data_IF_858370274081
#
_entry.id   IF_858370274081
#
_cell.length_a   1.000
_cell.length_b   1.000
_cell.length_c   1.000
_cell.angle_alpha   90.00
_cell.angle_beta   90.00
_cell.angle_gamma   90.00
#
_symmetry.space_group_name_H-M   'P 1'
#
loop_
_entity.id
_entity.type
_entity.pdbx_description
1 polymer ?
#
# COMPACT_ATOMS: atom_id res chain seq x y z
N UNK A 1 -12.21 -18.18 22.55
CA UNK A 1 -12.93 -17.07 21.30
C UNK A 1 -11.42 -16.21 21.10
N UNK A 2 -11.32 -14.88 22.20
CA UNK A 2 -10.05 -14.27 21.83
C UNK A 2 -8.68 -14.91 21.11
N UNK A 3 -8.47 -15.70 21.63
CA UNK A 3 -6.86 -16.53 21.06
C UNK A 3 -7.42 -16.67 19.65
N UNK A 4 -8.77 -17.69 19.27
CA UNK A 4 -9.03 -17.70 17.43
C UNK A 4 -8.82 -16.23 16.85
N UNK A 5 -9.22 -15.11 17.23
CA UNK A 5 -9.70 -13.62 16.48
C UNK A 5 -8.07 -13.39 16.74
N UNK A 6 -7.29 -13.25 17.77
CA UNK A 6 -5.79 -12.30 17.29
C UNK A 6 -5.08 -13.53 16.60
N UNK A 7 -5.17 -15.12 16.64
CA UNK A 7 -4.43 -16.19 15.70
C UNK A 7 -4.89 -15.51 13.62
N UNK A 8 -6.28 -15.55 13.81
CA UNK A 8 -6.53 -14.59 12.51
C UNK A 8 -5.65 -13.57 12.33
N UNK A 9 -6.14 -12.79 13.10
CA UNK A 9 -5.59 -11.10 13.11
C UNK A 9 -3.62 -11.42 12.27
N UNK A 10 -2.97 -12.61 13.43
CA UNK A 10 -1.86 -12.66 12.78
C UNK A 10 -1.62 -13.19 11.75
N UNK A 11 -2.48 -13.80 11.15
CA UNK A 11 -2.30 -15.03 10.26
C UNK A 11 -2.08 -13.40 9.27
N UNK A 12 -2.99 -12.94 8.84
CA UNK A 12 -3.17 -11.46 8.24
C UNK A 12 -1.85 -10.63 8.16
N UNK A 13 -1.63 -10.69 9.07
CA UNK A 13 -0.30 -9.95 9.75
C UNK A 13 0.82 -10.32 9.28
N UNK A 14 0.87 -11.99 8.98
CA UNK A 14 1.68 -12.19 8.19
C UNK A 14 2.07 -12.41 6.60
N UNK A 15 1.12 -12.06 6.08
CA UNK A 15 0.45 -12.30 5.17
C UNK A 15 0.58 -11.02 4.41
N UNK A 16 0.13 -9.77 5.18
CA UNK A 16 0.54 -8.41 4.83
C UNK A 16 2.05 -8.42 4.75
N UNK A 17 2.82 -8.48 6.09
CA UNK A 17 4.58 -8.34 5.91
C UNK A 17 4.87 -9.37 5.01
N UNK A 18 4.90 -10.45 4.54
CA UNK A 18 5.14 -11.18 3.03
C UNK A 18 4.80 -10.59 2.00
N UNK A 19 3.87 -9.86 1.82
CA UNK A 19 3.15 -9.35 0.75
C UNK A 19 4.43 -7.91 0.35
N UNK A 20 4.47 -7.08 0.93
CA UNK A 20 5.70 -6.05 1.13
C UNK A 20 6.87 -6.51 0.11
N UNK A 21 7.38 -7.56 0.82
CA UNK A 21 8.55 -8.26 0.29
C UNK A 21 8.10 -8.64 -1.19
N UNK A 22 7.25 -9.40 -1.55
CA UNK A 22 7.18 -9.76 -3.41
C UNK A 22 6.77 -9.19 -3.97
N UNK A 23 5.79 -7.89 -3.49
CA UNK A 23 5.28 -6.54 -4.18
C UNK A 23 6.57 -5.88 -4.24
N UNK A 24 7.43 -5.90 -3.66
CA UNK A 24 8.79 -4.91 -3.98
C UNK A 24 8.23 -3.67 -3.25
N UNK A 25 7.34 -3.21 -2.15
CA UNK A 25 6.96 -2.17 -2.14
C UNK A 25 7.37 -0.77 -1.86
N UNK A 26 8.70 -0.88 -1.51
CA UNK A 26 9.86 -0.05 -1.44
C UNK A 26 10.41 0.34 -2.16
N UNK A 27 10.32 -0.38 -3.34
CA UNK A 27 10.67 -0.10 -5.12
C UNK A 27 10.03 0.61 -5.82
N UNK A 28 8.70 0.36 -6.00
CA UNK A 28 7.67 0.53 -6.62
C UNK A 28 7.37 2.33 -6.29
N UNK A 29 7.42 2.52 -4.51
CA UNK A 29 7.03 3.97 -4.23
C UNK A 29 8.15 4.39 -4.51
N UNK A 30 9.95 3.88 -5.09
CA UNK A 30 10.60 5.35 -5.12
C UNK A 30 10.82 5.49 -6.74
N UNK A 31 10.28 4.56 -7.49
CA UNK A 31 9.54 4.29 -9.00
C UNK A 31 8.75 5.60 -9.16
N UNK A 32 7.52 5.16 -8.29
CA UNK A 32 6.47 6.47 -8.07
C UNK A 32 7.02 7.66 -8.15
N UNK A 33 7.74 8.01 -6.93
CA UNK A 33 8.15 9.59 -6.87
C UNK A 33 9.05 10.06 -7.52
N UNK A 34 9.67 9.20 -8.63
CA UNK A 34 10.31 9.33 -9.40
C UNK A 34 9.83 9.67 -10.68
N UNK A 35 8.63 8.99 -11.21
CA UNK A 35 7.60 9.55 -11.83
C UNK A 35 6.68 10.75 -11.93
N UNK A 36 6.63 10.89 -10.51
CA UNK A 36 5.63 11.81 -9.90
C UNK A 36 6.14 12.70 -10.37
N UNK A 37 8.39 12.79 -10.15
CA UNK A 37 8.95 14.46 -9.92
C UNK A 37 8.93 14.48 -11.65
N UNK A 38 8.69 13.63 -12.88
CA UNK A 38 8.97 13.84 -14.12
C UNK A 38 7.28 14.28 -14.43
N UNK A 39 6.50 14.04 -13.86
CA UNK A 39 5.22 14.77 -14.08
C UNK A 39 5.17 16.57 -13.85
N UNK A 40 5.83 16.42 -12.29
CA UNK A 40 5.64 17.59 -12.29
C UNK A 40 6.43 18.92 -12.92
N UNK A 41 7.26 18.21 -13.52
CA UNK A 41 8.43 19.03 -14.59
C UNK A 41 7.87 19.86 -15.67
N UNK A 42 8.11 21.43 -15.96
CA UNK A 42 7.72 21.89 -17.06
C UNK A 42 8.43 21.78 -18.83
N UNK A 43 7.08 21.10 -19.56
CA UNK A 43 6.99 20.44 -20.49
C UNK A 43 6.95 19.49 -20.78
N UNK A 44 6.39 18.37 -19.50
CA UNK A 44 5.83 17.09 -19.65
C UNK A 44 4.87 16.85 -20.71
N UNK A 45 4.11 17.67 -20.42
CA UNK A 45 2.85 17.45 -21.11
C UNK A 45 2.92 17.65 -22.73
N UNK A 46 3.72 18.38 -22.97
CA UNK A 46 3.95 19.09 -24.49
C UNK A 46 4.31 17.77 -25.61
N UNK A 47 5.11 16.30 -25.03
CA UNK A 47 4.77 14.96 -25.46
C UNK A 47 3.91 14.85 -24.70
N UNK A 48 3.02 14.34 -25.85
CA UNK A 48 1.33 13.70 -25.27
C UNK A 48 1.69 12.06 -25.44
N UNK A 49 2.24 11.36 -25.55
CA UNK A 49 2.60 10.23 -26.09
C UNK A 49 3.29 9.91 -24.59
N UNK A 50 4.65 10.38 -24.35
CA UNK A 50 5.47 10.00 -23.40
C UNK A 50 4.27 10.84 -22.02
N UNK A 51 3.84 11.41 -21.90
CA UNK A 51 2.98 11.69 -20.75
C UNK A 51 2.00 10.66 -20.65
N UNK A 52 1.18 9.94 -21.46
CA UNK A 52 0.29 8.94 -21.63
C UNK A 52 0.96 7.55 -20.56
N UNK A 53 2.16 7.33 -21.89
CA UNK A 53 3.29 6.21 -20.79
C UNK A 53 3.28 6.53 -19.96
N UNK A 54 4.26 7.53 -18.95
CA UNK A 54 4.30 7.33 -17.67
C UNK A 54 3.19 8.02 -17.06
N UNK A 55 2.09 8.37 -17.13
CA UNK A 55 1.02 8.51 -16.37
C UNK A 55 0.48 6.87 -16.25
N UNK A 56 0.58 6.37 -17.07
CA UNK A 56 -0.11 5.06 -16.51
C UNK A 56 0.97 4.05 -15.68
N UNK A 57 2.12 3.99 -15.69
CA UNK A 57 3.25 3.87 -14.93
C UNK A 57 2.75 4.07 -13.60
N UNK A 58 2.77 5.65 -13.38
CA UNK A 58 2.20 6.37 -12.16
C UNK A 58 1.14 5.66 -12.11
N UNK A 59 -0.27 5.52 -12.23
CA UNK A 59 -1.33 5.22 -11.74
C UNK A 59 -1.15 3.26 -11.40
N UNK A 60 -0.71 2.75 -11.98
CA UNK A 60 -0.55 1.45 -11.96
C UNK A 60 0.17 1.26 -10.96
N UNK A 61 1.53 2.09 -10.49
CA UNK A 61 2.29 1.62 -9.03
C UNK A 61 1.19 2.58 -7.77
N UNK A 62 0.62 3.51 -8.08
CA UNK A 62 -0.31 3.76 -6.81
C UNK A 62 -1.18 2.97 -6.70
N UNK A 63 -1.95 2.48 -7.40
CA UNK A 63 -3.07 1.61 -7.19
C UNK A 63 -2.36 0.46 -6.22
N UNK A 64 -1.18 0.01 -6.73
CA UNK A 64 -0.77 -1.10 -5.66
C UNK A 64 -0.63 -0.32 -4.56
N UNK A 65 0.34 0.14 -4.57
CA UNK A 65 0.84 0.43 -3.14
C UNK A 65 -0.32 1.11 -2.24
N UNK A 66 -1.42 1.50 -2.96
CA UNK A 66 -2.83 1.78 -2.09
C UNK A 66 -3.44 1.08 -1.49
N UNK A 67 -3.36 -0.02 -2.77
CA UNK A 67 -3.85 -1.46 -2.09
C UNK A 67 -3.37 -1.87 -0.93
N UNK A 68 -2.01 -1.70 -0.90
CA UNK A 68 -1.03 -2.42 -0.09
C UNK A 68 -1.19 -1.81 1.54
N UNK A 69 -1.48 -0.53 1.17
CA UNK A 69 -1.22 0.64 2.46
C UNK A 69 -2.96 0.48 3.15
N UNK A 70 -4.08 0.21 2.48
CA UNK A 70 -4.95 -0.23 2.74
C UNK A 70 -5.30 -1.55 3.58
N UNK A 71 -4.51 -2.33 3.18
CA UNK A 71 -4.47 -3.82 4.14
C UNK A 71 -3.97 -3.31 4.94
N UNK A 72 -2.99 -2.65 5.26
CA UNK A 72 -2.36 -2.14 6.48
C UNK A 72 -2.78 -1.82 7.18
N UNK A 73 -3.76 -0.82 6.76
CA UNK A 73 -4.86 -0.27 7.52
C UNK A 73 -5.94 -0.87 8.34
N UNK A 74 -6.28 -1.16 7.67
CA UNK A 74 -7.29 -2.98 7.90
C UNK A 74 -6.84 -3.67 9.13
N UNK A 75 -5.62 -4.04 8.77
CA UNK A 75 -5.07 -5.08 9.57
C UNK A 75 -4.59 -3.98 11.10
N UNK A 76 -4.02 -2.75 10.94
CA UNK A 76 -3.71 -1.81 12.01
C UNK A 76 -5.48 -1.59 13.10
N UNK A 77 -6.45 -1.49 12.50
CA UNK A 77 -7.63 -1.01 12.90
C UNK A 77 -8.26 -2.54 13.11
N UNK A 78 -8.00 -3.50 13.18
CA UNK A 78 -8.45 -4.93 13.33
C UNK A 78 -7.44 -5.05 14.83
N UNK A 79 -6.13 -5.27 14.63
CA UNK A 79 -5.52 -5.36 15.81
C UNK A 79 -6.36 -3.89 17.26
N UNK A 80 -6.28 -2.83 16.86
CA UNK A 80 -6.91 -1.91 17.57
C UNK A 80 -8.38 -1.88 18.68
N UNK A 81 -9.26 -3.25 17.41
CA UNK A 81 -10.89 -3.43 17.84
C UNK A 81 -10.55 -4.78 18.77
N UNK A 82 -9.51 -5.37 18.77
CA UNK A 82 -9.21 -6.39 19.57
C UNK A 82 -8.70 -6.19 20.52
N UNK A 83 -7.77 -5.23 20.86
CA UNK A 83 -7.18 -4.55 21.91
C UNK A 83 -8.50 -4.52 23.29
N UNK A 84 -8.89 -2.94 22.21
CA UNK A 84 -10.32 -2.72 22.90
C UNK A 84 -11.29 -3.26 23.40
N UNK A 85 -11.43 -4.49 23.21
CA UNK A 85 -12.33 -5.89 22.87
C UNK A 85 -11.80 -6.20 24.34
N UNK A 86 -10.78 -6.82 24.69
CA UNK A 86 -10.20 -7.31 26.09
C UNK A 86 -9.60 -6.42 26.77
N UNK A 87 -9.62 -4.90 26.86
CA UNK A 87 -9.92 -4.21 28.23
C UNK A 87 -11.30 -3.75 28.43
N UNK A 88 -12.39 -4.05 28.01
CA UNK A 88 -13.61 -4.37 28.62
C UNK A 88 -13.90 -4.98 29.47
N UNK A 89 -13.95 -4.90 30.49
CA UNK A 89 -14.13 -5.99 31.89
C UNK A 89 -15.45 -6.64 31.52
#
# INVERSE_FOLDING_TARGET
MADKELKDIEQVAQRVADAHGFLHIDDKTAQLMALDAQIAQAGFWDDAQRAQTVSKQASSLRDTIDAYNAAVSLLHDARAAHELAGEDP
#
